data_IF_064734509580
#
_entry.id   IF_064734509580
#
_cell.length_a   1.000
_cell.length_b   1.000
_cell.length_c   1.000
_cell.angle_alpha   90.00
_cell.angle_beta   90.00
_cell.angle_gamma   90.00
#
_symmetry.space_group_name_H-M   'P 1'
#
loop_
_entity.id
_entity.type
_entity.pdbx_description
1 polymer ?
#
# COMPACT_ATOMS: atom_id res chain seq x y z
N UNK A 1 26.72 -24.30 -14.01
CA UNK A 1 27.95 -23.86 -13.38
C UNK A 1 27.86 -23.01 -12.27
N UNK A 2 26.84 -22.68 -11.67
CA UNK A 2 26.43 -21.74 -10.20
C UNK A 2 27.09 -23.07 -9.31
N UNK A 3 26.40 -23.90 -9.27
CA UNK A 3 27.22 -25.18 -7.76
C UNK A 3 28.97 -25.63 -7.54
N UNK A 4 29.57 -25.25 -8.85
CA UNK A 4 30.80 -25.57 -8.18
C UNK A 4 31.43 -24.36 -7.91
N UNK A 5 30.99 -22.98 -8.55
CA UNK A 5 31.51 -21.49 -8.00
C UNK A 5 31.26 -21.62 -6.41
N UNK A 6 30.05 -21.54 -6.24
CA UNK A 6 29.66 -21.81 -4.72
C UNK A 6 30.69 -22.13 -3.35
N UNK A 7 31.00 -23.58 -4.07
CA UNK A 7 32.16 -24.29 -3.09
C UNK A 7 33.13 -24.14 -3.81
N UNK A 8 33.94 -23.29 -4.28
CA UNK A 8 35.01 -22.86 -4.55
C UNK A 8 35.48 -21.38 -3.82
N UNK A 9 34.30 -20.66 -3.42
CA UNK A 9 34.38 -19.64 -2.64
C UNK A 9 34.30 -19.99 -1.48
N UNK A 10 33.26 -21.19 -1.01
CA UNK A 10 33.20 -20.92 0.81
C UNK A 10 34.50 -22.21 0.87
N UNK A 11 35.00 -22.25 -0.27
CA UNK A 11 37.14 -22.82 0.27
C UNK A 11 37.23 -21.70 1.24
N UNK A 12 37.59 -20.84 -0.26
CA UNK A 12 38.47 -19.32 -0.22
C UNK A 12 38.15 -18.87 0.94
N UNK A 13 37.06 -19.03 1.84
CA UNK A 13 36.53 -17.66 2.95
C UNK A 13 37.13 -18.85 3.87
N UNK A 14 36.95 -20.39 4.46
CA UNK A 14 37.72 -20.71 5.05
C UNK A 14 39.31 -20.36 5.27
N UNK A 15 39.79 -20.29 3.92
CA UNK A 15 41.34 -20.63 3.50
C UNK A 15 41.53 -18.58 4.40
N UNK A 16 40.73 -18.04 3.84
CA UNK A 16 41.01 -16.69 4.91
C UNK A 16 40.97 -16.03 6.00
N UNK A 17 39.52 -16.88 6.56
CA UNK A 17 39.46 -16.94 7.78
C UNK A 17 40.77 -17.32 8.16
N UNK A 18 41.08 -18.66 8.14
CA UNK A 18 41.96 -19.32 8.71
C UNK A 18 43.34 -18.59 8.87
N UNK A 19 44.00 -17.92 7.89
CA UNK A 19 45.12 -16.84 7.53
C UNK A 19 44.80 -16.16 8.50
N UNK A 20 43.89 -15.70 8.85
CA UNK A 20 43.74 -14.10 9.86
C UNK A 20 43.91 -14.87 10.71
N UNK A 21 43.22 -15.89 11.62
CA UNK A 21 42.91 -16.35 12.70
C UNK A 21 44.47 -17.08 13.60
N UNK A 22 45.46 -17.32 12.34
CA UNK A 22 46.53 -17.96 12.73
C UNK A 22 47.01 -16.52 12.50
N UNK A 23 47.27 -15.57 11.67
CA UNK A 23 48.35 -14.25 11.57
C UNK A 23 49.23 -14.56 10.54
N UNK A 24 49.03 -15.26 9.40
CA UNK A 24 49.93 -15.74 8.78
C UNK A 24 49.79 -14.81 7.36
N UNK A 25 50.71 -14.61 6.78
CA UNK A 25 50.74 -13.67 5.77
C UNK A 25 50.19 -14.71 4.56
N UNK A 26 48.41 -14.50 4.10
CA UNK A 26 48.56 -15.29 2.56
C UNK A 26 48.39 -14.15 1.80
N UNK A 27 49.00 -14.94 0.23
CA UNK A 27 48.57 -14.09 -0.55
C UNK A 27 47.17 -14.27 -1.76
N UNK A 28 46.73 -13.45 -2.27
CA UNK A 28 45.27 -14.08 -2.64
C UNK A 28 45.79 -12.68 -4.34
N UNK A 29 45.37 -13.35 -5.18
CA UNK A 29 45.03 -12.73 -6.14
C UNK A 29 43.94 -11.62 -6.76
N UNK A 30 44.05 -11.08 -7.29
CA UNK A 30 42.50 -10.00 -7.56
C UNK A 30 41.46 -10.68 -7.36
N UNK A 31 41.11 -12.06 -8.71
CA UNK A 31 39.78 -12.22 -8.25
C UNK A 31 39.49 -12.82 -7.42
N UNK A 32 40.38 -13.59 -6.50
CA UNK A 32 40.14 -14.23 -5.29
C UNK A 32 39.57 -13.05 -4.13
N UNK A 33 39.98 -11.94 -4.30
CA UNK A 33 39.90 -10.63 -3.37
C UNK A 33 38.35 -10.45 -3.63
N UNK A 34 38.21 -10.36 -4.70
CA UNK A 34 36.84 -10.12 -5.43
C UNK A 34 36.20 -10.56 -4.72
N UNK A 35 36.39 -12.40 -5.32
CA UNK A 35 34.79 -13.41 -4.73
C UNK A 35 34.87 -13.59 -2.95
N UNK A 36 36.17 -12.89 -2.62
CA UNK A 36 35.73 -12.43 -1.03
C UNK A 36 34.74 -11.54 -0.33
N UNK A 37 35.19 -10.53 -1.41
CA UNK A 37 34.59 -9.42 -0.68
C UNK A 37 32.95 -9.25 -1.00
N UNK A 38 33.03 -9.79 -2.50
CA UNK A 38 31.06 -10.10 -3.00
C UNK A 38 30.55 -10.85 -1.55
N UNK A 39 31.28 -11.69 -1.63
CA UNK A 39 30.71 -13.41 -0.43
C UNK A 39 30.43 -12.15 0.96
N UNK A 40 30.95 -11.70 1.60
CA UNK A 40 31.13 -10.89 2.59
C UNK A 40 29.94 -9.78 2.88
N UNK A 41 29.54 -8.97 1.54
CA UNK A 41 28.43 -8.02 1.33
C UNK A 41 27.94 -9.17 0.95
N UNK A 42 27.27 -10.04 0.35
CA UNK A 42 26.02 -10.71 0.07
C UNK A 42 25.49 -11.22 1.73
N UNK A 43 25.93 -11.41 2.37
CA UNK A 43 26.18 -11.92 3.54
C UNK A 43 25.78 -10.57 5.01
N UNK A 44 26.11 -9.42 4.36
CA UNK A 44 25.74 -8.07 4.80
C UNK A 44 26.91 -7.92 5.71
N UNK A 45 27.83 -8.63 5.87
CA UNK A 45 29.03 -8.01 6.57
C UNK A 45 30.33 -7.35 5.76
N UNK A 46 29.83 -6.04 6.10
CA UNK A 46 30.81 -4.83 5.18
C UNK A 46 31.42 -4.48 5.90
N UNK A 47 32.00 -4.70 7.34
CA UNK A 47 33.28 -4.77 8.08
C UNK A 47 34.06 -5.45 7.55
N UNK A 48 33.80 -6.74 7.01
CA UNK A 48 34.76 -8.05 6.67
C UNK A 48 35.54 -7.89 5.30
N UNK A 49 33.69 -6.99 4.56
CA UNK A 49 34.75 -7.13 3.02
C UNK A 49 35.63 -6.11 2.85
N UNK A 50 35.46 -4.78 4.26
CA UNK A 50 35.91 -3.82 3.51
C UNK A 50 37.84 -3.94 4.54
N UNK A 51 37.69 -4.92 4.99
CA UNK A 51 39.25 -5.89 5.50
C UNK A 51 39.61 -6.49 4.29
N UNK A 52 39.33 -7.20 3.54
CA UNK A 52 39.88 -7.64 2.76
C UNK A 52 39.93 -7.12 1.20
N UNK A 53 39.37 -5.99 0.78
CA UNK A 53 39.62 -4.67 -0.07
C UNK A 53 40.90 -4.30 0.65
N UNK A 54 40.97 -3.67 1.76
CA UNK A 54 42.71 -3.07 2.41
C UNK A 54 43.55 -4.22 2.31
N UNK A 55 43.41 -5.36 2.63
CA UNK A 55 44.48 -6.15 2.17
C UNK A 55 44.80 -6.40 1.03
N UNK A 56 43.89 -6.56 -0.45
CA UNK A 56 44.23 -6.30 -1.58
C UNK A 56 44.77 -5.24 -1.96
N UNK A 57 44.52 -4.29 -1.51
CA UNK A 57 45.13 -2.90 -1.75
C UNK A 57 46.89 -2.84 -1.13
N UNK A 58 46.85 -3.42 -0.25
CA UNK A 58 48.08 -3.84 0.41
C UNK A 58 49.24 -4.92 -0.32
N UNK A 59 48.55 -5.78 -1.22
CA UNK A 59 48.97 -6.47 -2.27
C UNK A 59 49.16 -5.98 -3.65
N UNK A 60 48.02 -5.34 -3.63
CA UNK A 60 48.17 -5.06 -5.18
C UNK A 60 47.52 -3.42 -5.35
N UNK A 61 48.42 -2.69 -4.90
CA UNK A 61 48.28 -1.01 -4.74
C UNK A 61 47.66 -0.19 -5.28
N UNK A 62 47.47 -0.46 -7.09
CA UNK A 62 47.17 0.58 -7.71
C UNK A 62 46.07 -0.39 -8.63
N UNK A 63 45.37 -1.34 -8.39
CA UNK A 63 44.38 -2.33 -9.33
C UNK A 63 43.04 -1.27 -9.14
N UNK A 64 42.63 -0.81 -10.43
CA UNK A 64 41.45 -0.15 -10.35
C UNK A 64 40.15 -1.33 -9.88
N UNK A 65 39.76 -1.94 -9.59
CA UNK A 65 38.80 -3.04 -9.56
C UNK A 65 39.02 -2.64 -7.87
N UNK A 66 40.18 -3.23 -7.56
CA UNK A 66 40.09 -2.98 -5.54
C UNK A 66 39.86 -2.07 -5.13
N UNK A 67 40.42 -0.68 -5.84
CA UNK A 67 40.36 0.94 -5.58
C UNK A 67 38.56 1.85 -5.81
N UNK A 68 38.27 0.85 -7.50
CA UNK A 68 36.67 1.50 -7.33
C UNK A 68 35.56 0.96 -6.56
N UNK A 69 36.21 -0.68 -6.01
CA UNK A 69 35.49 -1.53 -4.51
C UNK A 69 35.15 -0.33 -3.28
N UNK A 70 36.33 -0.23 -3.30
CA UNK A 70 36.92 0.64 -2.08
C UNK A 70 35.90 1.91 -1.92
N UNK A 71 36.09 2.53 -3.32
CA UNK A 71 34.81 4.18 -3.41
C UNK A 71 33.80 3.57 -3.14
N UNK A 72 32.96 2.69 -3.68
CA UNK A 72 32.08 2.58 -3.50
C UNK A 72 31.73 2.16 -1.66
N UNK A 73 32.74 1.19 -1.46
CA UNK A 73 32.09 1.16 0.32
C UNK A 73 32.09 2.41 1.02
N UNK A 74 33.23 3.38 0.62
CA UNK A 74 32.93 4.48 1.23
C UNK A 74 31.82 5.67 0.64
N UNK A 75 30.83 5.11 -0.38
CA UNK A 75 29.33 5.89 -0.84
C UNK A 75 28.79 5.51 0.31
N UNK A 76 28.65 4.15 0.57
CA UNK A 76 27.57 3.29 1.24
C UNK A 76 27.23 3.60 2.36
N UNK A 77 28.89 3.91 2.73
CA UNK A 77 28.66 4.15 4.78
C UNK A 77 28.98 6.34 4.73
N UNK A 78 28.01 6.55 3.63
CA UNK A 78 28.14 8.41 3.37
C UNK A 78 29.54 8.98 3.61
N UNK A 79 31.37 8.33 3.73
CA UNK A 79 32.13 9.08 2.96
C UNK A 79 32.57 9.87 2.00
N UNK A 80 31.98 10.03 1.46
CA UNK A 80 31.88 10.93 0.17
C UNK A 80 32.91 11.52 -0.22
N UNK A 81 33.84 12.69 0.33
CA UNK A 81 34.62 13.06 0.04
C UNK A 81 36.13 12.09 0.19
N UNK A 82 36.00 10.45 0.67
CA UNK A 82 37.23 10.06 1.06
C UNK A 82 37.02 9.11 -0.99
N UNK A 83 35.50 8.63 -1.09
CA UNK A 83 35.40 7.92 -2.26
C UNK A 83 35.90 8.76 -3.56
N UNK A 84 35.69 10.39 -4.05
CA UNK A 84 35.91 11.03 -4.18
C UNK A 84 37.58 11.41 -4.48
N UNK A 85 38.42 11.38 -3.40
CA UNK A 85 39.83 11.16 -3.51
C UNK A 85 40.52 9.99 -3.86
N UNK A 86 39.63 8.66 -3.67
CA UNK A 86 40.00 7.69 -4.74
C UNK A 86 39.60 7.44 -6.55
N UNK A 87 38.42 7.92 -6.39
CA UNK A 87 38.18 7.94 -7.96
C UNK A 87 39.27 9.04 -8.81
N UNK A 88 39.52 9.83 -7.77
CA UNK A 88 40.95 10.60 -8.66
C UNK A 88 41.96 10.17 -8.88
N UNK A 89 42.61 9.03 -8.44
CA UNK A 89 43.46 8.02 -8.28
C UNK A 89 43.75 7.25 -9.10
N UNK A 90 42.44 6.90 -9.96
CA UNK A 90 42.05 5.67 -10.55
C UNK A 90 42.62 6.01 -12.01
N UNK A 91 43.58 4.72 -12.41
CA UNK A 91 44.15 5.16 -13.50
C UNK A 91 43.51 5.21 -15.08
N UNK A 92 42.62 4.77 -15.06
CA UNK A 92 41.31 4.42 -15.62
C UNK A 92 40.26 5.47 -15.86
N UNK A 93 40.28 6.87 -15.63
CA UNK A 93 39.41 7.82 -15.90
C UNK A 93 38.30 7.93 -16.56
N UNK A 94 38.31 7.13 -17.21
CA UNK A 94 37.49 7.00 -18.50
C UNK A 94 36.30 5.37 -18.38
N UNK A 95 37.00 4.64 -17.43
CA UNK A 95 35.88 3.66 -16.65
C UNK A 95 34.54 4.24 -17.06
N UNK A 96 33.72 3.45 -17.45
CA UNK A 96 31.86 3.43 -16.96
C UNK A 96 31.36 3.77 -15.40
N UNK A 97 32.16 2.44 -14.86
CA UNK A 97 31.90 2.29 -13.73
C UNK A 97 32.36 3.57 -12.48
N UNK A 98 33.49 3.63 -12.73
CA UNK A 98 34.06 4.57 -11.98
C UNK A 98 33.38 6.06 -12.52
N UNK A 99 32.55 6.31 -13.45
CA UNK A 99 31.99 7.62 -13.77
C UNK A 99 30.42 7.12 -13.36
N UNK A 100 30.03 6.56 -13.31
CA UNK A 100 28.38 6.07 -12.73
C UNK A 100 28.90 6.71 -10.93
N UNK A 101 29.55 6.17 -10.40
CA UNK A 101 29.86 6.17 -9.46
C UNK A 101 30.27 7.64 -8.75
N UNK A 102 30.93 8.11 -9.61
CA UNK A 102 31.50 9.39 -9.82
C UNK A 102 30.19 10.52 -9.41
N UNK A 103 29.40 10.68 -10.78
CA UNK A 103 28.02 10.96 -10.81
C UNK A 103 27.43 10.78 -9.47
N UNK A 104 27.11 10.01 -8.84
CA UNK A 104 26.35 9.32 -7.59
C UNK A 104 27.03 10.14 -6.24
N UNK A 105 28.55 10.60 -6.67
CA UNK A 105 29.37 10.95 -5.47
C UNK A 105 28.66 12.83 -5.25
N UNK A 106 28.77 13.11 -6.75
CA UNK A 106 28.50 14.37 -6.98
C UNK A 106 26.70 14.84 -6.31
N UNK A 107 26.08 13.60 -7.08
CA UNK A 107 24.56 14.11 -6.53
C UNK A 107 24.50 14.44 -5.13
N UNK A 108 25.00 13.18 -4.48
CA UNK A 108 24.62 13.07 -3.15
C UNK A 108 25.51 14.10 -2.80
N UNK A 109 26.66 14.88 -3.18
CA UNK A 109 27.32 15.82 -2.31
C UNK A 109 26.79 17.09 -2.66
N UNK A 110 25.35 17.38 -3.78
CA UNK A 110 24.64 18.41 -4.12
C UNK A 110 25.39 19.29 -4.82
N UNK A 111 26.25 18.16 -5.69
CA UNK A 111 26.59 18.99 -7.27
C UNK A 111 25.80 18.74 -8.17
N UNK A 112 24.69 19.03 -8.35
CA UNK A 112 24.11 18.53 -8.68
C UNK A 112 24.24 18.73 -11.11
N UNK A 113 25.10 19.90 -11.18
CA UNK A 113 25.19 20.12 -12.29
C UNK A 113 26.90 19.12 -12.56
N UNK A 114 27.62 18.85 -12.14
CA UNK A 114 28.19 18.01 -12.21
C UNK A 114 28.20 16.58 -12.59
N UNK A 115 27.42 16.07 -11.60
CA UNK A 115 26.83 14.79 -11.09
C UNK A 115 25.84 14.85 -12.79
N UNK A 116 25.05 15.60 -13.36
CA UNK A 116 24.22 15.12 -14.58
C UNK A 116 24.95 15.42 -15.74
N UNK A 117 26.25 16.11 -16.07
CA UNK A 117 27.16 16.06 -16.88
C UNK A 117 27.51 14.61 -17.02
N UNK A 118 28.31 14.60 -15.97
CA UNK A 118 28.76 12.95 -16.04
C UNK A 118 27.67 11.92 -16.69
N UNK A 119 26.23 11.73 -16.16
CA UNK A 119 25.39 11.10 -16.86
C UNK A 119 25.08 11.12 -18.37
N UNK A 120 24.88 12.12 -18.74
CA UNK A 120 25.31 12.18 -19.52
C UNK A 120 25.77 12.06 -20.82
N UNK A 121 26.88 12.54 -19.89
CA UNK A 121 27.94 11.76 -21.34
C UNK A 121 28.15 10.45 -21.84
N UNK A 122 27.72 9.65 -20.48
CA UNK A 122 27.61 8.01 -20.37
C UNK A 122 26.90 7.73 -21.58
N UNK A 123 25.34 8.24 -21.49
CA UNK A 123 24.03 8.07 -22.06
C UNK A 123 24.34 8.35 -23.57
N UNK A 124 25.16 9.48 -23.98
CA UNK A 124 25.32 9.94 -25.22
C UNK A 124 26.34 9.31 -25.84
N UNK A 125 27.50 8.60 -25.20
CA UNK A 125 28.43 7.43 -26.38
C UNK A 125 27.43 6.65 -26.85
N UNK A 126 27.77 6.58 -28.48
CA UNK A 126 27.13 5.11 -29.07
C UNK A 126 27.88 4.11 -28.95
N UNK A 127 27.42 3.15 -28.39
CA UNK A 127 28.50 2.01 -27.94
C UNK A 127 27.59 0.76 -28.01
N UNK A 128 27.72 -0.48 -28.25
CA UNK A 128 26.83 -1.64 -27.62
C UNK A 128 25.81 -1.66 -26.15
N UNK A 129 26.67 -1.05 -25.55
CA UNK A 129 25.56 -1.78 -24.19
C UNK A 129 24.85 -0.23 -23.58
N UNK A 130 24.24 0.67 -24.90
CA UNK A 130 24.02 2.03 -24.40
C UNK A 130 22.37 1.33 -23.39
N UNK A 131 21.60 0.36 -23.45
CA UNK A 131 20.68 0.11 -23.00
C UNK A 131 20.61 -0.09 -21.35
N UNK A 132 21.94 -1.13 -21.31
CA UNK A 132 22.77 -1.14 -20.07
C UNK A 132 23.03 0.29 -19.02
N UNK A 133 23.70 1.21 -19.71
CA UNK A 133 24.33 2.53 -19.42
C UNK A 133 23.23 3.15 -19.40
N UNK A 134 21.74 3.30 -20.07
CA UNK A 134 20.45 3.81 -19.55
C UNK A 134 20.26 3.11 -18.10
N UNK A 135 19.68 2.03 -17.70
CA UNK A 135 19.53 1.45 -16.60
C UNK A 135 20.61 1.67 -15.21
N UNK A 136 21.79 1.58 -15.56
CA UNK A 136 22.79 2.26 -14.72
C UNK A 136 22.26 3.22 -14.53
N UNK A 137 22.07 4.55 -14.96
CA UNK A 137 22.04 5.71 -14.91
C UNK A 137 20.48 6.08 -14.11
N UNK A 138 19.92 5.45 -14.47
CA UNK A 138 18.32 5.70 -14.17
C UNK A 138 18.08 4.93 -12.65
N UNK A 139 19.10 3.89 -12.49
CA UNK A 139 19.24 2.95 -10.76
C UNK A 139 19.38 3.79 -9.97
N UNK A 140 20.86 4.78 -10.53
CA UNK A 140 21.72 6.17 -9.27
C UNK A 140 20.38 6.87 -9.33
N UNK A 141 19.73 7.45 -10.06
CA UNK A 141 18.24 8.56 -9.80
C UNK A 141 17.64 8.01 -9.57
N UNK A 142 17.03 6.70 -9.35
CA UNK A 142 16.12 6.41 -8.47
C UNK A 142 16.19 5.91 -7.24
N UNK A 143 17.80 5.74 -6.54
CA UNK A 143 17.93 5.50 -5.76
C UNK A 143 18.38 7.07 -4.99
N UNK A 144 17.83 7.95 -5.55
CA UNK A 144 17.71 9.38 -5.20
C UNK A 144 15.99 10.03 -4.78
N UNK A 145 15.36 9.19 -5.70
CA UNK A 145 13.67 9.55 -5.75
C UNK A 145 13.66 10.53 -6.68
N UNK A 146 14.70 10.51 -7.87
CA UNK A 146 14.12 11.58 -9.13
C UNK A 146 14.05 10.77 -10.12
N UNK A 147 12.64 10.53 -10.02
CA UNK A 147 12.08 9.67 -11.12
C UNK A 147 11.64 10.24 -12.18
N UNK A 148 11.64 11.69 -12.18
CA UNK A 148 11.28 12.24 -13.16
C UNK A 148 12.15 12.34 -14.10
N UNK A 149 13.50 12.10 -13.80
CA UNK A 149 14.64 12.40 -14.48
C UNK A 149 15.11 11.14 -15.33
N UNK A 150 14.64 9.94 -14.37
CA UNK A 150 14.41 8.75 -14.95
C UNK A 150 13.91 8.52 -16.32
N UNK A 151 12.55 8.98 -15.89
CA UNK A 151 11.36 8.68 -17.16
C UNK A 151 12.19 9.73 -18.83
N UNK A 152 12.88 10.99 -17.95
CA UNK A 152 13.04 11.99 -19.42
C UNK A 152 14.51 10.44 -19.96
N UNK A 153 15.60 9.84 -19.67
CA UNK A 153 16.35 9.02 -19.71
C UNK A 153 15.67 8.13 -20.52
N UNK A 154 14.89 7.32 -19.55
CA UNK A 154 14.43 5.98 -20.63
C UNK A 154 13.75 6.34 -21.57
N UNK A 155 12.76 7.55 -22.05
CA UNK A 155 12.23 7.95 -22.84
C UNK A 155 12.85 8.00 -24.25
N UNK A 156 13.98 8.41 -23.54
CA UNK A 156 15.08 8.99 -24.89
C UNK A 156 15.64 7.63 -25.30
N UNK A 157 16.13 6.90 -24.65
CA UNK A 157 16.56 5.73 -25.02
C UNK A 157 15.57 4.76 -25.67
N UNK A 158 14.20 4.64 -25.55
CA UNK A 158 13.54 3.99 -26.03
C UNK A 158 12.72 4.47 -28.00
N UNK A 159 13.64 5.52 -27.83
CA UNK A 159 13.51 6.29 -29.45
C UNK A 159 14.24 5.37 -30.07
N UNK A 160 15.40 4.60 -29.68
CA UNK A 160 16.29 3.88 -30.27
C UNK A 160 15.99 2.47 -30.10
N UNK A 161 15.62 2.36 -29.20
CA UNK A 161 14.79 0.72 -28.50
C UNK A 161 13.87 0.58 -28.08
N UNK A 162 12.89 0.53 -29.08
CA UNK A 162 11.08 1.15 -28.91
C UNK A 162 10.70 0.32 -27.68
N UNK A 163 11.09 -1.41 -28.83
CA UNK A 163 10.77 -2.75 -28.17
C UNK A 163 11.47 -3.65 -26.91
N UNK A 164 12.71 -2.84 -26.05
CA UNK A 164 13.51 -3.01 -25.23
C UNK A 164 12.75 -3.22 -23.76
N UNK A 165 12.64 -4.71 -23.45
CA UNK A 165 11.60 -5.28 -22.18
C UNK A 165 12.33 -4.43 -20.51
N UNK A 166 13.61 -4.40 -20.49
CA UNK A 166 14.21 -4.15 -19.65
C UNK A 166 13.86 -2.54 -19.20
N UNK A 167 13.99 -1.73 -20.38
CA UNK A 167 13.93 0.16 -20.64
C UNK A 167 12.48 -0.19 -20.68
N UNK A 168 11.62 -0.56 -20.86
CA UNK A 168 9.97 -0.67 -20.66
C UNK A 168 9.68 -0.89 -19.09
N UNK A 169 10.19 -1.81 -18.58
CA UNK A 169 9.80 -2.20 -17.44
C UNK A 169 10.08 -1.21 -15.92
N UNK A 170 11.57 -0.45 -16.26
CA UNK A 170 12.13 0.43 -15.55
C UNK A 170 11.24 1.65 -15.86
N UNK A 171 10.76 1.77 -17.05
CA UNK A 171 10.15 3.11 -17.77
C UNK A 171 8.68 3.21 -16.05
N UNK A 172 7.99 1.78 -16.49
CA UNK A 172 6.70 1.83 -16.47
C UNK A 172 6.85 1.30 -14.03
N UNK A 173 7.81 1.34 -13.77
CA UNK A 173 7.83 1.46 -12.31
C UNK A 173 8.37 2.82 -11.95
N UNK A 174 9.02 3.60 -12.65
CA UNK A 174 9.09 4.96 -12.36
C UNK A 174 7.98 6.05 -12.64
N UNK A 175 7.17 5.65 -13.39
CA UNK A 175 5.97 6.11 -13.47
C UNK A 175 5.37 5.46 -12.05
N UNK A 176 4.82 4.54 -11.57
CA UNK A 176 4.11 3.96 -10.70
C UNK A 176 4.76 4.82 -9.40
N UNK A 177 6.11 5.34 -8.90
CA UNK A 177 6.66 5.75 -8.34
C UNK A 177 6.22 7.32 -8.04
N UNK A 178 5.91 7.57 -9.42
CA UNK A 178 5.22 9.15 -9.42
C UNK A 178 3.52 9.16 -9.12
N UNK A 179 3.56 8.04 -8.97
CA UNK A 179 2.03 7.61 -9.12
C UNK A 179 0.68 8.25 -10.00
N UNK A 180 2.20 7.84 -11.46
CA UNK A 180 1.06 7.93 -12.49
C UNK A 180 0.81 6.87 -13.28
N UNK A 181 0.00 6.19 -12.68
CA UNK A 181 -0.63 4.96 -12.85
C UNK A 181 -1.10 4.61 -14.20
N UNK A 182 -2.14 5.43 -14.82
CA UNK A 182 -2.20 5.09 -16.50
C UNK A 182 -1.17 5.77 -17.30
N UNK A 183 0.00 6.11 -16.79
CA UNK A 183 1.33 5.86 -18.07
C UNK A 183 1.92 4.75 -17.98
N UNK A 184 1.96 4.20 -16.44
CA UNK A 184 2.65 2.85 -16.38
C UNK A 184 1.65 1.77 -16.89
N UNK A 185 0.42 1.87 -16.90
CA UNK A 185 -0.41 0.74 -17.31
C UNK A 185 -0.52 0.63 -18.91
N UNK A 186 -0.49 2.04 -19.58
CA UNK A 186 0.28 2.03 -20.97
C UNK A 186 1.47 1.69 -21.44
N UNK A 187 2.36 1.32 -20.59
CA UNK A 187 3.48 1.55 -20.59
C UNK A 187 3.78 -0.51 -20.59
N UNK A 188 2.79 -0.93 -19.75
CA UNK A 188 2.64 -2.70 -19.45
C UNK A 188 1.94 -3.09 -20.85
N UNK A 189 1.51 -2.50 -21.29
CA UNK A 189 0.12 -2.96 -22.58
C UNK A 189 1.13 -2.79 -23.59
N UNK A 190 1.60 -2.24 -23.70
CA UNK A 190 3.23 -2.04 -24.56
C UNK A 190 4.04 -3.17 -24.33
N UNK A 191 4.67 -3.25 -23.51
CA UNK A 191 5.61 -4.53 -22.85
C UNK A 191 4.66 -5.72 -23.44
N UNK A 192 3.64 -6.21 -22.99
CA UNK A 192 2.53 -7.31 -23.71
C UNK A 192 2.35 -7.01 -25.38
N UNK A 193 2.90 -6.20 -25.83
CA UNK A 193 2.03 -6.18 -27.77
C UNK A 193 3.74 -6.96 -27.98
N UNK A 194 4.76 -6.80 -27.10
CA UNK A 194 6.12 -7.68 -27.40
C UNK A 194 6.32 -8.90 -27.00
N UNK A 195 5.87 -9.15 -25.29
CA UNK A 195 5.79 -10.49 -24.70
C UNK A 195 4.39 -10.95 -24.33
N UNK A 196 3.91 -11.23 -25.00
CA UNK A 196 2.60 -11.59 -24.17
C UNK A 196 1.84 -12.59 -22.81
N UNK A 197 3.17 -13.15 -22.94
CA UNK A 197 3.52 -14.46 -21.91
C UNK A 197 3.82 -14.05 -20.50
N UNK A 198 4.48 -12.70 -20.45
CA UNK A 198 5.33 -12.11 -19.39
C UNK A 198 4.20 -11.98 -18.24
N UNK A 199 3.99 -13.33 -17.33
CA UNK A 199 3.07 -12.91 -16.33
C UNK A 199 3.12 -11.85 -15.15
N UNK A 200 4.27 -11.32 -15.05
CA UNK A 200 4.36 -10.49 -14.14
C UNK A 200 4.29 -9.13 -14.92
N UNK A 201 4.28 -8.75 -16.10
CA UNK A 201 3.80 -7.40 -16.84
C UNK A 201 2.32 -7.45 -16.87
N UNK A 202 1.70 -8.22 -16.78
CA UNK A 202 0.47 -8.36 -16.71
C UNK A 202 -0.57 -8.42 -15.34
N UNK A 203 0.62 -9.06 -14.01
CA UNK A 203 0.70 -8.54 -12.60
C UNK A 203 0.45 -7.69 -12.56
N UNK A 204 1.67 -6.33 -12.91
CA UNK A 204 1.83 -5.09 -12.84
C UNK A 204 0.52 -4.04 -13.37
N UNK A 205 0.22 -4.76 -14.74
CA UNK A 205 -0.74 -4.14 -15.37
C UNK A 205 -2.54 -4.13 -14.40
N UNK A 206 -3.08 -5.14 -14.02
CA UNK A 206 -3.62 -5.19 -13.23
C UNK A 206 -3.18 -4.42 -11.59
N UNK A 207 -2.20 -4.50 -11.31
CA UNK A 207 -2.15 -3.42 -10.12
C UNK A 207 -2.19 -1.95 -10.63
N UNK A 208 -1.80 -1.10 -11.51
CA UNK A 208 -2.04 -0.58 -12.06
C UNK A 208 -3.43 -0.09 -11.77
N UNK A 209 -4.25 -1.06 -12.69
CA UNK A 209 -5.32 -0.14 -12.85
C UNK A 209 -6.00 -0.21 -11.99
N UNK A 210 -5.82 -1.44 -11.00
CA UNK A 210 -6.10 -1.49 -9.31
C UNK A 210 -6.23 -0.14 -8.53
N UNK A 211 -5.04 0.54 -8.53
CA UNK A 211 -4.23 1.83 -8.26
C UNK A 211 -5.45 2.75 -8.61
N UNK A 212 -6.52 2.77 -10.49
CA UNK A 212 -6.93 3.67 -10.77
C UNK A 212 -8.07 3.32 -10.02
N UNK A 213 -8.36 2.45 -9.52
CA UNK A 213 -9.88 2.25 -8.97
C UNK A 213 -11.04 1.59 -10.54
N UNK A 214 -10.42 1.04 -12.07
CA UNK A 214 -10.59 0.45 -12.41
C UNK A 214 -10.49 -0.98 -12.17
N UNK A 215 -11.01 -1.81 -11.31
CA UNK A 215 -11.26 -2.66 -10.43
C UNK A 215 -11.31 -4.20 -11.86
N UNK A 216 -12.50 -3.41 -12.84
CA UNK A 216 -12.52 -4.36 -13.99
C UNK A 216 -11.55 -4.93 -14.42
N UNK A 217 -11.03 -3.92 -15.47
CA UNK A 217 -9.26 -3.99 -16.01
C UNK A 217 -8.41 -4.66 -15.29
N UNK A 218 -8.35 -4.05 -13.61
CA UNK A 218 -7.67 -4.84 -13.05
C UNK A 218 -7.42 -6.52 -12.96
N UNK A 219 -9.35 -6.97 -12.84
CA UNK A 219 -9.67 -8.44 -12.79
C UNK A 219 -9.03 -9.12 -14.06
N UNK A 220 -9.56 -8.63 -15.20
CA UNK A 220 -8.84 -9.07 -16.59
C UNK A 220 -7.38 -9.58 -16.67
N UNK A 221 -6.58 -8.30 -16.13
CA UNK A 221 -5.01 -8.48 -15.96
C UNK A 221 -4.40 -9.27 -15.28
N UNK A 222 -5.17 -9.80 -13.88
CA UNK A 222 -4.93 -10.74 -13.23
C UNK A 222 -5.30 -11.94 -13.74
N UNK A 223 -6.13 -12.20 -14.26
CA UNK A 223 -6.74 -13.54 -14.90
C UNK A 223 -5.52 -13.68 -16.03
N UNK A 224 -4.89 -12.71 -16.80
CA UNK A 224 -4.21 -12.86 -17.82
C UNK A 224 -2.60 -13.39 -16.95
N UNK A 225 -2.46 -12.57 -15.63
CA UNK A 225 -1.52 -13.03 -14.95
C UNK A 225 -1.29 -14.54 -14.58
N UNK A 226 -2.42 -15.10 -14.37
CA UNK A 226 -2.84 -16.72 -14.00
C UNK A 226 -3.00 -17.31 -14.75
N UNK A 227 -3.44 -17.30 -16.17
CA UNK A 227 -3.48 -18.21 -17.22
C UNK A 227 -1.93 -18.52 -17.90
N UNK A 228 -0.53 -18.04 -17.78
CA UNK A 228 0.53 -18.00 -17.59
C UNK A 228 1.18 -18.97 -16.16
N UNK A 229 0.78 -18.17 -15.10
CA UNK A 229 1.18 -18.62 -14.12
C UNK A 229 0.00 -19.41 -12.51
N UNK A 230 -0.90 -20.36 -13.31
CA UNK A 230 -1.75 -20.56 -12.40
C UNK A 230 -1.83 -20.83 -10.88
N UNK A 231 -0.57 -20.76 -9.90
CA UNK A 231 0.03 -20.95 -8.87
C UNK A 231 0.25 -20.02 -7.93
N UNK A 232 0.52 -18.86 -8.52
CA UNK A 232 0.47 -17.71 -8.21
C UNK A 232 -0.23 -16.87 -7.03
N UNK A 233 0.45 -16.82 -5.90
CA UNK A 233 -0.61 -17.04 -4.59
C UNK A 233 -0.98 -14.93 -4.80
N UNK A 234 0.02 -14.29 -5.01
CA UNK A 234 0.01 -13.15 -4.73
C UNK A 234 -1.06 -12.59 -6.28
N UNK A 235 -1.07 -13.07 -7.68
CA UNK A 235 -2.03 -12.71 -8.34
C UNK A 235 -3.42 -13.19 -8.08
N UNK A 236 -3.50 -14.54 -7.48
CA UNK A 236 -5.18 -15.01 -7.28
C UNK A 236 -5.92 -13.92 -5.73
N UNK A 237 -4.10 -13.46 -5.15
CA UNK A 237 -4.76 -13.05 -3.93
C UNK A 237 -5.31 -11.22 -4.75
N UNK A 238 -4.64 -10.74 -5.49
CA UNK A 238 -5.08 -9.43 -5.82
C UNK A 238 -6.00 -9.59 -6.74
N UNK A 239 -6.54 -10.79 -7.32
CA UNK A 239 -7.89 -10.60 -8.13
C UNK A 239 -9.02 -11.31 -7.24
N UNK A 240 -9.03 -11.65 -5.90
CA UNK A 240 -10.12 -11.75 -5.32
C UNK A 240 -10.64 -10.37 -4.90
N UNK A 241 -9.21 -9.21 -4.36
CA UNK A 241 -9.66 -8.16 -3.74
C UNK A 241 -10.10 -7.04 -4.88
N UNK A 242 -9.57 -7.01 -6.28
CA UNK A 242 -10.08 -6.86 -7.42
C UNK A 242 -11.55 -6.89 -7.08
N UNK A 243 -12.03 -8.67 -7.49
CA UNK A 243 -13.57 -8.55 -7.49
C UNK A 243 -14.18 -7.86 -6.51
N UNK A 244 -13.66 -7.62 -5.49
CA UNK A 244 -14.69 -7.89 -3.84
C UNK A 244 -15.10 -5.82 -4.13
N UNK A 245 -13.85 -5.26 -5.04
CA UNK A 245 -13.85 -3.78 -4.67
C UNK A 245 -14.86 -3.70 -6.25
N UNK A 246 -14.82 -4.43 -7.52
CA UNK A 246 -15.63 -4.40 -8.27
C UNK A 246 -17.25 -4.78 -7.43
N UNK A 247 -17.60 -5.02 -6.44
CA UNK A 247 -18.84 -5.30 -6.03
C UNK A 247 -19.11 -6.88 -6.83
N UNK A 248 -18.66 -8.06 -6.90
CA UNK A 248 -18.40 -8.72 -7.43
C UNK A 248 -18.48 -9.90 -6.55
N UNK A 249 -18.87 -9.95 -5.69
CA UNK A 249 -18.79 -10.74 -4.25
C UNK A 249 -18.75 -11.84 -4.32
N UNK A 250 -19.82 -12.54 -4.85
CA UNK A 250 -19.35 -13.89 -4.79
C UNK A 250 -18.75 -14.53 -6.10
N UNK A 251 -17.84 -13.87 -6.71
CA UNK A 251 -16.85 -14.09 -7.67
C UNK A 251 -15.13 -13.97 -7.05
N UNK A 252 -15.48 -12.90 -6.20
CA UNK A 252 -14.42 -12.63 -4.99
C UNK A 252 -14.67 -13.65 -3.85
N UNK A 253 -15.63 -14.05 -3.51
CA UNK A 253 -15.49 -15.32 -2.51
C UNK A 253 -15.11 -16.44 -3.26
N UNK A 254 -15.24 -16.88 -4.29
CA UNK A 254 -14.70 -18.25 -5.41
C UNK A 254 -13.37 -18.13 -5.64
N UNK A 255 -12.96 -16.92 -5.86
CA UNK A 255 -11.38 -16.41 -5.69
C UNK A 255 -10.70 -17.01 -4.31
N UNK A 256 -11.40 -16.37 -3.19
CA UNK A 256 -10.36 -16.98 -2.37
C UNK A 256 -10.70 -18.18 -1.79
N UNK A 257 -11.88 -18.99 -2.15
CA UNK A 257 -11.68 -20.38 -1.62
C UNK A 257 -10.61 -20.80 -2.81
N UNK A 258 -10.36 -20.44 -4.05
CA UNK A 258 -9.46 -21.08 -5.23
C UNK A 258 -7.46 -20.36 -4.23
N UNK A 259 -7.88 -19.25 -3.95
CA UNK A 259 -6.44 -19.45 -3.31
C UNK A 259 -6.19 -20.39 -1.74
N UNK A 260 -7.00 -20.33 -0.97
CA UNK A 260 -7.36 -21.35 -0.05
C UNK A 260 -6.80 -22.58 -0.45
N UNK A 261 -7.30 -23.23 -1.46
CA UNK A 261 -7.03 -24.50 -1.93
C UNK A 261 -5.59 -24.78 -2.14
N UNK A 262 -4.50 -24.29 -2.43
CA UNK A 262 -3.18 -23.75 -3.04
C UNK A 262 -2.49 -23.40 -1.57
N UNK A 263 -2.48 -22.54 -1.03
CA UNK A 263 -1.88 -22.12 0.29
C UNK A 263 -2.53 -22.63 1.39
N UNK A 264 -3.73 -23.34 1.59
CA UNK A 264 -4.48 -23.53 2.88
C UNK A 264 -5.57 -22.27 3.66
N UNK A 265 -5.92 -22.91 4.54
CA UNK A 265 -6.65 -21.58 5.31
C UNK A 265 -6.08 -20.61 6.36
N UNK A 266 -5.92 -19.75 6.39
CA UNK A 266 -6.05 -18.66 7.06
C UNK A 266 -6.69 -18.04 8.00
N UNK A 267 -6.76 -17.41 9.31
CA UNK A 267 -8.18 -16.48 10.15
C UNK A 267 -8.20 -15.14 8.68
N UNK A 268 -6.70 -14.53 8.37
CA UNK A 268 -7.26 -13.40 7.48
C UNK A 268 -8.05 -13.75 6.19
N UNK A 269 -7.64 -14.71 5.61
CA UNK A 269 -8.30 -15.11 4.13
C UNK A 269 -10.34 -16.04 4.52
N UNK A 270 -10.34 -16.60 5.69
CA UNK A 270 -11.42 -16.73 6.12
C UNK A 270 -12.62 -15.16 6.40
N UNK A 271 -11.94 -14.66 7.09
CA UNK A 271 -12.49 -13.20 7.47
C UNK A 271 -12.66 -12.44 5.86
N UNK A 272 -11.78 -12.19 4.98
CA UNK A 272 -12.50 -11.68 3.18
C UNK A 272 -13.14 -12.79 2.72
N UNK A 273 -13.67 -13.91 2.76
CA UNK A 273 -14.66 -14.70 2.06
C UNK A 273 -15.71 -14.37 2.61
N UNK A 274 -15.49 -14.19 4.23
CA UNK A 274 -16.62 -13.81 4.93
C UNK A 274 -17.49 -12.80 4.88
N UNK A 275 -16.70 -11.67 4.72
CA UNK A 275 -16.90 -10.29 4.05
C UNK A 275 -17.51 -10.22 2.56
N UNK A 276 -16.93 -11.06 1.61
CA UNK A 276 -17.50 -11.30 0.00
C UNK A 276 -19.04 -11.65 0.70
N UNK A 277 -18.43 -12.96 1.02
CA UNK A 277 -20.49 -13.52 1.52
C UNK A 277 -21.52 -12.43 2.05
N UNK A 278 -20.73 -11.72 3.41
CA UNK A 278 -21.86 -10.38 4.21
C UNK A 278 -22.60 -9.65 2.80
N UNK A 279 -21.54 -9.27 2.02
CA UNK A 279 -21.93 -8.21 1.31
C UNK A 279 -22.48 -8.77 -0.34
N UNK A 280 -22.48 -9.83 -0.34
CA UNK A 280 -23.25 -10.23 -1.25
C UNK A 280 -24.84 -11.17 -0.48
N UNK A 281 -24.84 -11.10 0.75
CA UNK A 281 -26.06 -11.15 1.28
C UNK A 281 -26.25 -12.81 2.03
N UNK A 282 -25.59 -13.11 1.92
CA UNK A 282 -25.39 -14.89 2.15
C UNK A 282 -24.77 -15.15 3.60
N UNK A 283 -25.39 -13.88 4.69
CA UNK A 283 -25.29 -14.38 6.01
C UNK A 283 -24.88 -15.60 6.71
N UNK A 284 -25.54 -16.71 6.44
CA UNK A 284 -25.03 -18.62 7.30
C UNK A 284 -23.57 -18.25 6.19
N UNK A 285 -23.30 -18.35 5.62
CA UNK A 285 -21.91 -18.81 4.37
C UNK A 285 -20.79 -17.35 5.22
N UNK A 286 -21.19 -16.50 5.54
CA UNK A 286 -20.47 -15.37 6.47
C UNK A 286 -20.00 -15.93 7.72
N UNK A 287 -20.83 -16.02 8.64
CA UNK A 287 -20.95 -16.95 10.00
C UNK A 287 -19.81 -17.64 9.79
N UNK A 288 -20.27 -18.95 8.82
CA UNK A 288 -19.54 -19.88 9.11
C UNK A 288 -17.87 -19.49 8.71
N UNK A 289 -17.63 -18.79 7.81
CA UNK A 289 -16.25 -17.97 7.86
C UNK A 289 -15.70 -17.40 8.84
N UNK A 290 -16.63 -16.64 9.35
CA UNK A 290 -15.75 -15.39 10.61
C UNK A 290 -15.89 -16.66 11.93
N UNK A 291 -16.87 -17.63 12.03
CA UNK A 291 -16.31 -19.00 13.20
C UNK A 291 -15.11 -19.48 12.87
N UNK A 292 -14.98 -19.80 11.56
CA UNK A 292 -13.69 -21.21 11.01
C UNK A 292 -12.15 -19.58 11.50
N UNK A 293 -12.62 -18.68 11.12
CA UNK A 293 -11.42 -17.41 11.54
C UNK A 293 -11.10 -17.50 12.95
N UNK A 294 -12.38 -17.22 13.73
CA UNK A 294 -12.36 -16.99 15.28
C UNK A 294 -11.57 -18.21 16.09
N UNK A 295 -11.76 -19.29 15.01
CA UNK A 295 -11.70 -20.69 15.95
C UNK A 295 -9.95 -20.93 15.46
N UNK A 296 -9.33 -20.65 13.95
CA UNK A 296 -7.99 -20.13 13.92
C UNK A 296 -6.99 -19.38 14.56
N UNK A 297 -7.50 -18.02 14.83
CA UNK A 297 -7.39 -17.05 15.81
C UNK A 297 -8.29 -16.23 16.62
N UNK A 298 -8.32 -16.64 17.92
CA UNK A 298 -9.49 -16.45 18.86
C UNK A 298 -9.21 -14.48 19.20
N UNK A 299 -8.16 -14.26 18.78
CA UNK A 299 -7.59 -12.70 18.79
C UNK A 299 -7.77 -12.08 17.73
N UNK A 300 -8.07 -12.50 16.38
CA UNK A 300 -8.88 -12.12 15.35
C UNK A 300 -10.02 -11.03 15.48
N UNK A 301 -9.82 -9.53 15.53
CA UNK A 301 -11.16 -8.88 15.66
C UNK A 301 -12.19 -8.59 14.86
N UNK A 302 -11.41 -8.83 13.77
CA UNK A 302 -12.33 -8.57 12.37
C UNK A 302 -13.25 -10.18 12.21
N UNK A 303 -12.81 -10.86 12.67
CA UNK A 303 -13.85 -12.26 12.54
C UNK A 303 -14.93 -12.16 13.99
N UNK A 304 -14.46 -11.31 15.03
CA UNK A 304 -15.23 -11.19 15.85
C UNK A 304 -16.54 -9.74 15.71
N UNK A 305 -15.93 -8.82 15.11
CA UNK A 305 -16.99 -8.06 14.31
C UNK A 305 -17.76 -8.16 13.09
N UNK A 306 -17.18 -8.77 12.20
CA UNK A 306 -17.77 -9.59 11.16
C UNK A 306 -18.92 -10.37 11.62
N UNK A 307 -19.18 -11.30 12.64
CA UNK A 307 -19.65 -12.46 13.13
C UNK A 307 -20.69 -10.51 13.87
N UNK A 308 -20.84 -10.51 14.33
CA UNK A 308 -21.59 -9.47 15.09
C UNK A 308 -22.24 -8.99 14.67
N UNK A 309 -21.99 -8.55 13.04
CA UNK A 309 -22.44 -7.46 12.39
C UNK A 309 -23.57 -8.45 11.58
N UNK A 310 -22.97 -9.56 11.03
CA UNK A 310 -23.98 -10.46 10.35
C UNK A 310 -25.20 -10.70 11.64
N UNK A 311 -24.54 -11.26 12.76
CA UNK A 311 -25.51 -11.91 13.81
C UNK A 311 -26.56 -10.27 13.78
N UNK A 312 -26.23 -8.90 13.71
CA UNK A 312 -26.95 -8.07 14.20
C UNK A 312 -28.10 -7.86 12.68
N UNK A 313 -27.75 -8.06 12.19
CA UNK A 313 -28.44 -8.15 10.52
C UNK A 313 -29.67 -9.27 10.66
N UNK A 314 -29.45 -10.38 11.12
CA UNK A 314 -30.11 -11.39 11.54
C UNK A 314 -31.25 -11.04 12.41
N UNK A 315 -31.19 -10.00 13.41
CA UNK A 315 -31.89 -9.47 14.63
C UNK A 315 -31.70 -10.19 15.67
N UNK A 316 -30.40 -11.29 15.44
CA UNK A 316 -29.57 -11.58 16.97
C UNK A 316 -28.99 -11.17 18.13
N UNK A 317 -29.50 -9.82 18.28
CA UNK A 317 -29.22 -8.59 19.00
C UNK A 317 -28.70 -9.32 20.69
N UNK A 318 -28.68 -10.37 21.09
CA UNK A 318 -27.78 -10.22 22.24
C UNK A 318 -26.79 -11.32 21.75
N UNK A 319 -26.77 -11.81 20.78
CA UNK A 319 -25.97 -13.01 20.18
C UNK A 319 -24.71 -11.86 20.06
N UNK A 320 -25.08 -11.31 18.90
CA UNK A 320 -24.51 -9.93 18.48
C UNK A 320 -23.33 -9.14 19.60
N UNK A 321 -24.36 -8.43 20.57
CA UNK A 321 -23.44 -7.70 21.58
C UNK A 321 -22.42 -8.52 22.43
N UNK A 322 -22.51 -9.87 22.21
CA UNK A 322 -21.82 -10.97 22.85
C UNK A 322 -20.51 -11.01 22.01
N UNK A 323 -20.73 -10.76 20.75
CA UNK A 323 -19.36 -11.05 19.89
C UNK A 323 -19.22 -9.74 19.72
N UNK A 324 -19.28 -8.48 19.79
CA UNK A 324 -18.60 -7.23 19.75
C UNK A 324 -18.09 -7.01 21.14
N UNK A 325 -18.50 -7.50 22.47
CA UNK A 325 -17.89 -7.70 24.15
C UNK A 325 -16.70 -8.32 23.46
N UNK A 326 -16.26 -9.57 22.65
CA UNK A 326 -15.24 -10.29 22.06
C UNK A 326 -14.07 -9.00 21.49
N UNK A 327 -14.92 -8.58 20.02
CA UNK A 327 -13.89 -7.37 19.83
C UNK A 327 -13.12 -6.64 20.47
N UNK A 328 -13.89 -5.96 21.94
CA UNK A 328 -13.71 -4.70 22.46
C UNK A 328 -13.09 -5.13 23.63
N UNK A 329 -12.45 -6.31 23.65
CA UNK A 329 -11.17 -6.97 25.09
C UNK A 329 -10.60 -7.10 24.19
N UNK A 330 -10.49 -7.57 22.75
CA UNK A 330 -9.29 -7.71 22.17
C UNK A 330 -8.56 -6.40 21.81
N UNK A 331 -9.40 -5.18 21.44
CA UNK A 331 -8.83 -3.67 20.93
C UNK A 331 -9.95 -2.94 21.04
N UNK A 332 -9.75 -1.98 22.61
CA UNK A 332 -11.26 -1.48 22.70
C UNK A 332 -10.45 0.07 22.42
N UNK A 333 -9.15 0.27 21.51
CA UNK A 333 -9.07 1.66 20.63
C UNK A 333 -9.49 1.82 19.59
N UNK A 334 -10.60 0.75 18.64
CA UNK A 334 -11.05 0.90 17.35
C UNK A 334 -12.04 1.81 17.41
N UNK A 335 -12.77 2.69 17.02
CA UNK A 335 -13.77 3.69 16.39
C UNK A 335 -14.87 3.08 16.34
N UNK A 336 -14.54 2.17 14.89
CA UNK A 336 -15.96 2.19 14.24
C UNK A 336 -16.68 0.90 14.75
N UNK A 337 -15.80 0.09 15.94
CA UNK A 337 -16.45 -0.76 16.76
C UNK A 337 -17.52 -0.08 17.67
N UNK A 338 -16.96 0.83 18.35
CA UNK A 338 -17.97 1.34 19.41
C UNK A 338 -19.09 2.08 18.33
N UNK A 339 -18.81 2.03 17.47
CA UNK A 339 -20.09 2.57 16.22
C UNK A 339 -20.96 1.36 15.73
N UNK A 340 -20.58 0.59 15.84
CA UNK A 340 -21.16 -0.57 15.37
C UNK A 340 -22.02 -1.22 16.98
N UNK A 341 -21.12 -0.57 17.90
CA UNK A 341 -22.09 -1.31 19.23
C UNK A 341 -23.02 -0.29 19.23
N UNK A 342 -23.18 1.11 18.89
CA UNK A 342 -23.89 2.17 19.21
C UNK A 342 -24.90 1.55 18.41
N UNK A 343 -24.82 1.57 16.95
CA UNK A 343 -26.19 0.93 16.09
C UNK A 343 -26.89 -0.22 16.65
N UNK A 344 -26.26 -1.26 17.12
CA UNK A 344 -26.91 -2.75 17.68
C UNK A 344 -27.65 -1.98 18.75
N UNK A 345 -27.27 -1.07 19.81
CA UNK A 345 -28.16 -0.72 21.10
C UNK A 345 -29.52 0.09 20.47
N UNK A 346 -29.25 1.35 19.19
CA UNK A 346 -30.32 1.94 18.78
C UNK A 346 -31.44 0.75 18.28
N UNK A 347 -30.69 -0.08 17.77
CA UNK A 347 -31.78 -1.42 17.29
C UNK A 347 -32.59 -1.89 18.63
N UNK A 348 -31.76 -1.87 19.48
CA UNK A 348 -32.35 -2.64 20.62
C UNK A 348 -32.99 -1.65 21.47
N UNK A 349 -33.42 -0.55 21.57
CA UNK A 349 -34.07 0.54 21.97
C UNK A 349 -33.16 1.39 23.28
N UNK A 350 -31.95 1.24 23.11
CA UNK A 350 -31.14 1.57 24.63
C UNK A 350 -30.52 2.80 24.36
N UNK A 351 -31.06 3.71 23.82
CA UNK A 351 -30.33 5.15 23.43
C UNK A 351 -29.38 5.99 24.39
N UNK A 352 -29.49 5.81 25.80
CA UNK A 352 -28.20 6.26 26.13
C UNK A 352 -27.25 5.82 25.98
N UNK A 353 -27.22 3.78 26.21
CA UNK A 353 -26.00 3.36 26.29
C UNK A 353 -25.18 3.61 24.82
N UNK A 354 -26.33 3.64 24.05
CA UNK A 354 -25.99 4.16 22.25
C UNK A 354 -25.05 5.38 22.10
N UNK A 355 -25.39 6.27 22.76
CA UNK A 355 -24.72 7.70 23.23
C UNK A 355 -23.63 7.55 23.74
N UNK A 356 -23.30 6.36 25.10
CA UNK A 356 -22.24 6.42 25.82
C UNK A 356 -20.94 5.82 24.49
N UNK A 357 -21.58 5.09 23.36
CA UNK A 357 -20.86 4.25 22.79
C UNK A 357 -20.22 5.44 21.65
N UNK A 358 -21.15 6.19 20.99
CA UNK A 358 -20.90 7.09 20.33
C UNK A 358 -19.71 8.18 20.46
N UNK A 359 -20.03 8.65 21.89
CA UNK A 359 -19.09 9.64 22.64
C UNK A 359 -17.63 8.89 23.03
N UNK A 360 -17.84 7.24 23.11
CA UNK A 360 -16.13 6.66 23.01
C UNK A 360 -15.81 6.70 22.02
N UNK A 361 -16.71 6.36 20.72
CA UNK A 361 -16.11 6.49 19.16
C UNK A 361 -15.82 7.70 19.20
N UNK A 362 -15.95 9.08 19.08
CA UNK A 362 -15.30 10.49 19.17
C UNK A 362 -14.37 10.72 19.99
N UNK A 363 -13.82 10.42 21.11
CA UNK A 363 -12.86 10.24 22.01
C UNK A 363 -11.72 9.71 21.32
N UNK A 364 -11.69 8.69 20.73
CA UNK A 364 -10.90 8.16 19.95
C UNK A 364 -10.43 8.46 18.32
N UNK A 365 -11.21 9.19 17.50
CA UNK A 365 -11.24 9.75 16.97
C UNK A 365 -12.31 10.77 16.36
N UNK A 366 -11.65 12.21 16.68
CA UNK A 366 -12.95 13.42 16.47
C UNK A 366 -13.75 13.38 15.08
N UNK A 367 -13.15 13.31 14.49
CA UNK A 367 -13.64 13.88 13.04
C UNK A 367 -14.19 12.50 12.42
N UNK A 368 -15.34 12.41 13.07
CA UNK A 368 -16.69 11.73 12.35
C UNK A 368 -18.32 12.69 12.34
N UNK A 369 -18.36 13.32 11.47
CA UNK A 369 -19.23 13.66 11.26
C UNK A 369 -20.82 13.23 10.94
N UNK A 370 -21.00 11.93 10.85
CA UNK A 370 -22.18 10.75 10.72
C UNK A 370 -22.39 10.27 12.47
N UNK A 371 -20.73 10.17 12.87
CA UNK A 371 -21.14 10.30 14.44
C UNK A 371 -22.29 11.25 15.18
N UNK A 372 -21.63 12.33 15.10
CA UNK A 372 -22.42 13.54 15.48
C UNK A 372 -23.93 13.74 15.07
N UNK A 373 -23.92 13.48 13.74
CA UNK A 373 -25.11 13.32 13.23
C UNK A 373 -26.25 12.07 13.77
N UNK A 374 -25.85 11.15 13.99
CA UNK A 374 -26.64 10.26 14.57
C UNK A 374 -26.58 10.55 16.05
N UNK A 375 -26.53 10.85 16.84
CA UNK A 375 -26.08 11.61 18.04
C UNK A 375 -27.17 12.60 18.18
N UNK A 376 -26.91 13.60 17.09
CA UNK A 376 -28.00 14.30 16.87
C UNK A 376 -29.17 13.68 16.52
N UNK A 377 -29.90 12.97 15.89
CA UNK A 377 -30.54 12.01 16.03
C UNK A 377 -31.20 11.82 16.80
N UNK A 378 -30.97 10.71 17.71
CA UNK A 378 -31.28 10.85 18.92
C UNK A 378 -31.27 11.65 20.08
N UNK A 379 -31.02 12.83 20.09
CA UNK A 379 -31.03 14.30 20.50
C UNK A 379 -32.52 14.89 20.24
N UNK A 380 -32.83 14.69 18.46
CA UNK A 380 -33.87 15.05 18.20
C UNK A 380 -35.34 14.07 18.47
N UNK A 381 -34.65 12.87 18.46
CA UNK A 381 -35.93 11.54 18.98
C UNK A 381 -36.36 11.84 20.19
N UNK A 382 -35.28 12.52 21.66
CA UNK A 382 -35.47 12.66 22.39
C UNK A 382 -36.22 13.91 22.79
N UNK A 383 -36.73 14.86 22.20
CA UNK A 383 -37.16 16.10 21.87
C UNK A 383 -36.11 17.49 22.37
N UNK A 384 -34.56 17.23 22.53
CA UNK A 384 -33.82 17.87 23.03
C UNK A 384 -33.34 18.55 21.45
N UNK A 385 -34.17 19.96 21.19
CA UNK A 385 -33.71 20.22 19.85
C UNK A 385 -32.64 21.04 19.74
N UNK A 386 -32.46 21.79 21.19
CA UNK A 386 -31.32 22.60 20.99
C UNK A 386 -29.67 22.05 20.84
N UNK A 387 -29.74 20.45 21.49
CA UNK A 387 -28.81 19.47 21.35
C UNK A 387 -28.67 18.92 19.87
N UNK A 388 -29.86 18.57 19.39
CA UNK A 388 -29.52 17.90 18.00
C UNK A 388 -29.15 19.24 17.35
N UNK A 389 -29.50 20.35 17.18
CA UNK A 389 -29.18 21.84 16.53
C UNK A 389 -27.81 21.81 16.56
N UNK A 390 -27.02 21.43 18.15
CA UNK A 390 -25.58 21.65 18.30
C UNK A 390 -24.89 20.62 17.41
N UNK A 391 -25.34 19.50 18.12
CA UNK A 391 -24.68 18.68 17.13
C UNK A 391 -24.31 18.36 15.69
N UNK A 392 -25.69 18.66 14.83
CA UNK A 392 -25.47 19.25 13.53
C UNK A 392 -24.88 20.16 12.84
N UNK A 393 -24.88 21.14 13.77
CA UNK A 393 -23.77 22.12 13.36
C UNK A 393 -22.00 22.25 13.58
N UNK A 394 -21.86 20.79 14.22
CA UNK A 394 -20.52 20.50 14.69
C UNK A 394 -20.21 19.18 13.83
N UNK A 395 -21.41 18.30 12.84
CA UNK A 395 -21.37 17.59 11.51
C UNK A 395 -20.89 18.59 10.87
N UNK A 396 -21.22 19.80 10.33
CA UNK A 396 -21.87 20.61 9.23
C UNK A 396 -20.11 21.52 9.63
N UNK A 397 -19.87 21.16 10.60
CA UNK A 397 -18.38 22.79 10.28
C UNK A 397 -17.29 21.01 10.02
N UNK A 398 -17.32 19.35 10.52
CA UNK A 398 -16.29 18.88 9.96
C UNK A 398 -16.61 18.51 8.25
N UNK A 399 -18.01 18.62 8.00
CA UNK A 399 -18.04 17.88 6.32
C UNK A 399 -19.55 18.89 6.26
N UNK A 400 -19.55 19.72 5.43
CA UNK A 400 -20.71 20.44 5.18
C UNK A 400 -21.36 19.91 4.17
N UNK A 401 -21.06 18.60 3.55
CA UNK A 401 -21.69 17.94 2.52
C UNK A 401 -22.05 16.62 2.72
N UNK A 402 -22.30 16.30 3.97
CA UNK A 402 -22.69 15.32 4.71
C UNK A 402 -24.08 14.81 4.20
N UNK A 403 -24.78 13.53 3.23
CA UNK A 403 -25.55 13.16 3.01
C UNK A 403 -26.82 13.31 4.12
N UNK A 404 -27.95 14.31 3.97
CA UNK A 404 -29.05 13.95 4.75
C UNK A 404 -28.84 15.29 5.83
N UNK A 405 -27.83 15.41 6.18
CA UNK A 405 -27.88 16.89 7.14
C UNK A 405 -28.65 17.83 6.51
N UNK A 406 -28.60 18.35 5.34
CA UNK A 406 -29.76 19.38 5.14
C UNK A 406 -31.08 19.07 5.72
N UNK A 407 -31.90 17.50 5.89
CA UNK A 407 -33.19 17.36 5.98
C UNK A 407 -32.83 17.23 7.46
N UNK A 408 -32.13 16.78 8.16
CA UNK A 408 -31.98 16.83 10.01
C UNK A 408 -32.42 18.53 10.24
N UNK A 409 -31.49 19.59 9.56
CA UNK A 409 -31.51 20.73 9.91
C UNK A 409 -32.89 21.49 9.65
N UNK A 410 -33.53 21.01 8.64
CA UNK A 410 -35.11 21.20 8.34
C UNK A 410 -35.74 21.26 9.13
N UNK A 411 -36.15 19.47 9.36
CA UNK A 411 -36.82 19.28 10.77
C UNK A 411 -36.03 19.67 12.13
N UNK A 412 -35.17 19.95 12.47
CA UNK A 412 -34.99 20.78 14.00
C UNK A 412 -35.23 21.81 13.92
N UNK A 413 -34.93 23.00 13.16
CA UNK A 413 -35.28 24.36 12.62
C UNK A 413 -36.65 24.41 12.81
N UNK A 414 -37.61 23.31 12.46
CA UNK A 414 -39.25 22.92 12.45
C UNK A 414 -39.80 22.97 13.99
N UNK A 415 -39.60 22.16 14.42
CA UNK A 415 -39.16 21.89 15.88
C UNK A 415 -39.05 23.20 16.76
N UNK A 416 -38.14 24.38 16.49
CA UNK A 416 -37.65 25.09 17.07
C UNK A 416 -38.65 26.18 17.13
N UNK A 417 -39.84 26.13 16.09
CA UNK A 417 -40.31 27.72 15.39
C UNK A 417 -39.65 28.43 14.68
N UNK A 418 -38.43 28.30 13.89
CA UNK A 418 -37.47 28.60 13.17
C UNK A 418 -38.04 28.52 11.41
N UNK A 419 -39.12 28.75 11.18
CA UNK A 419 -39.72 28.57 9.57
C UNK A 419 -39.23 28.77 8.71
N UNK A 420 -38.17 30.23 8.57
CA UNK A 420 -37.43 30.36 7.67
C UNK A 420 -35.88 29.85 7.19
N UNK A 421 -35.45 29.30 8.44
CA UNK A 421 -34.26 28.21 8.30
C UNK A 421 -34.58 27.12 7.82
N UNK A 422 -35.52 26.60 8.53
CA UNK A 422 -36.13 25.29 8.16
C UNK A 422 -36.55 25.15 6.62
N UNK A 423 -37.67 26.26 5.61
CA UNK A 423 -37.64 26.47 4.28
C UNK A 423 -36.35 26.47 3.64
N UNK A 424 -35.47 26.94 4.03
CA UNK A 424 -34.57 27.19 3.26
C UNK A 424 -33.07 25.85 3.27
N UNK A 425 -33.18 24.75 4.45
CA UNK A 425 -32.65 23.40 4.70
C UNK A 425 -33.77 22.68 3.60
N UNK A 426 -35.04 22.81 3.85
CA UNK A 426 -35.70 21.40 2.99
C UNK A 426 -35.78 21.55 1.38
N UNK A 427 -35.65 22.98 1.05
CA UNK A 427 -35.46 23.51 -0.52
C UNK A 427 -33.73 22.83 -1.12
N UNK A 428 -32.69 23.02 -0.23
CA UNK A 428 -31.35 22.53 0.16
C UNK A 428 -31.62 20.64 -0.01
N UNK A 429 -32.09 20.66 0.81
CA UNK A 429 -32.23 18.28 1.19
C UNK A 429 -33.01 18.00 -0.52
N UNK A 430 -34.16 18.68 -0.84
CA UNK A 430 -34.76 18.21 -1.83
C UNK A 430 -34.00 18.39 -3.35
N UNK A 431 -33.34 19.24 -3.18
CA UNK A 431 -32.60 19.92 -4.29
C UNK A 431 -31.74 18.32 -4.28
N UNK A 432 -30.78 18.09 -3.81
CA UNK A 432 -30.38 16.72 -3.40
C UNK A 432 -31.01 15.78 -3.34
N UNK A 433 -32.02 15.61 -2.70
CA UNK A 433 -32.82 14.32 -3.03
C UNK A 433 -34.19 14.54 -2.86
N UNK A 434 -34.90 14.26 -4.19
CA UNK A 434 -36.14 14.54 -4.19
C UNK A 434 -37.39 14.07 -2.81
N UNK A 435 -36.83 12.74 -3.21
CA UNK A 435 -37.50 11.92 -1.32
C UNK A 435 -37.52 12.78 -0.38
N UNK A 436 -36.73 13.66 -0.13
CA UNK A 436 -36.38 14.17 1.16
C UNK A 436 -37.99 15.48 1.52
N UNK A 437 -38.97 15.44 0.12
CA UNK A 437 -39.58 16.34 1.15
C UNK A 437 -41.02 14.98 1.43
N UNK A 438 -40.91 14.28 0.97
CA UNK A 438 -41.68 13.02 1.44
C UNK A 438 -41.53 12.83 2.72
N UNK A 439 -40.35 12.23 3.08
CA UNK A 439 -39.81 12.21 3.96
C UNK A 439 -40.07 13.20 5.46
N UNK A 440 -39.71 14.55 5.42
CA UNK A 440 -40.03 15.65 6.04
C UNK A 440 -41.28 15.60 6.42
N UNK A 441 -42.27 15.25 5.56
CA UNK A 441 -44.07 15.79 5.79
C UNK A 441 -43.90 14.25 6.88
N UNK A 442 -43.45 13.59 6.36
CA UNK A 442 -44.12 11.92 7.28
C UNK A 442 -43.48 12.14 8.40
N UNK A 443 -42.21 12.49 8.36
CA UNK A 443 -41.40 12.79 10.31
C UNK A 443 -42.67 14.02 10.87
N UNK A 444 -42.74 14.88 10.58
CA UNK A 444 -43.51 15.92 11.10
C UNK A 444 -44.73 15.61 11.51
N UNK A 445 -45.57 14.73 10.55
CA UNK A 445 -47.39 14.41 10.63
C UNK A 445 -47.39 13.43 11.72
N UNK A 446 -46.30 12.59 11.57
CA UNK A 446 -46.32 11.14 12.83
C UNK A 446 -46.26 11.44 14.20
N UNK A 447 -45.22 13.03 14.55
CA UNK A 447 -45.07 13.09 15.92
C UNK A 447 -46.36 14.06 16.13
N UNK A 448 -47.16 14.68 15.15
CA UNK A 448 -47.86 15.75 15.32
C UNK A 448 -49.59 14.66 16.28
N UNK A 449 -49.03 13.54 15.58
CA UNK A 449 -50.75 12.39 16.00
C UNK A 449 -49.98 12.03 17.06
N UNK A 450 -49.03 12.01 17.92
CA UNK A 450 -48.50 11.24 19.23
C UNK A 450 -48.89 12.05 20.55
N UNK A 451 -50.10 11.71 20.96
CA UNK A 451 -50.47 12.34 22.40
C UNK A 451 -49.50 12.58 23.41
N UNK A 452 -49.18 13.85 23.50
CA UNK A 452 -48.36 14.26 24.78
C UNK A 452 -48.63 13.85 26.19
N UNK A 453 -48.23 12.68 26.28
CA UNK A 453 -47.93 11.81 27.55
C UNK A 453 -46.93 13.11 28.17
N UNK A 454 -48.27 13.90 29.27
CA UNK A 454 -48.16 14.68 30.54
C UNK A 454 -47.77 14.07 31.56
#
# INVERSE_FOLDING_TARGET
>A
MGINRHKEVDGLVKRYEQAISEGRPAYYDVDELEDLSEYYLSHGKRQESGAVIELGLKLHPNNSLLLLKRATLYVEIGELQHALRILDKLPEKEDVDALLLRAEVYLRLNKKQEGMRLLRRITEEETVDRVQRCLDVTAILSDMSWYGLSIEYLMEALRDYPDDLELLEELAWCYEQEKEYEKSARVYERMLEVDPYRSEAWFNLGQAWFNLEDFNRAVDAYEFALATHPQDLLAMMQMAHALFQAGRYLEAAKAYEDYMEVEGKSDYVMVFLGESYEKAGKLDEAISCYDTAFQLSPTNMDACTGMAICLMERKSYQESLSWFDKALKINDEDPEVWVYVAELLLQMDMREEANMCYLRSLTLNHDQPDVLAAMGNIAFDDGDFDKALGLYLSANELDPELPGLSLFFALVYTKLGMNEPAATYLSKAVAADPTAEKLYRDIIAEEDNTPSQK
#
